data_IF_691658355775
#
_entry.id   IF_691658355775
#
_cell.length_a   1.000
_cell.length_b   1.000
_cell.length_c   1.000
_cell.angle_alpha   90.00
_cell.angle_beta   90.00
_cell.angle_gamma   90.00
#
_symmetry.space_group_name_H-M   'P 1'
#
loop_
_entity.id
_entity.type
_entity.pdbx_description
1 polymer ?
#
# COMPACT_ATOMS: atom_id res chain seq x y z
N UNK A 1 -13.57 -3.01 2.50
CA UNK A 1 -13.73 -1.93 1.90
C UNK A 1 -14.76 -1.58 0.93
N UNK A 2 -14.81 -2.47 -0.07
CA UNK A 2 -16.11 -2.32 -1.59
C UNK A 2 -17.02 -2.40 -0.47
N UNK A 3 -17.76 -3.23 0.32
CA UNK A 3 -19.20 -3.55 0.64
C UNK A 3 -19.05 -2.10 2.17
N UNK A 4 -18.29 -1.68 2.71
CA UNK A 4 -18.36 -0.73 3.78
C UNK A 4 -18.34 0.58 3.24
N UNK A 5 -17.96 0.75 1.90
CA UNK A 5 -17.75 2.13 1.19
C UNK A 5 -18.93 2.44 0.05
N UNK A 6 -20.27 1.09 0.34
CA UNK A 6 -21.25 0.91 -0.80
C UNK A 6 -20.88 1.49 -2.13
N UNK A 7 -19.39 0.72 -2.68
CA UNK A 7 -19.00 0.95 -3.74
C UNK A 7 -19.49 -0.12 -4.93
N UNK A 8 -19.76 0.30 -5.93
CA UNK A 8 -20.30 -0.65 -6.98
C UNK A 8 -18.94 -1.29 -8.00
N UNK A 9 -18.48 -0.33 -8.35
CA UNK A 9 -17.17 -0.74 -8.82
C UNK A 9 -15.66 -1.03 -8.12
N UNK A 10 -14.78 -2.14 -7.75
CA UNK A 10 -14.02 -2.43 -7.24
C UNK A 10 -12.36 -1.88 -7.20
N UNK A 11 -12.37 -0.76 -8.44
CA UNK A 11 -11.33 -0.47 -8.96
C UNK A 11 -12.06 1.26 -9.42
N UNK A 12 -12.83 1.79 -9.21
CA UNK A 12 -13.11 2.75 -9.15
C UNK A 12 -13.63 3.46 -7.79
N UNK A 13 -12.39 3.81 -6.94
CA UNK A 13 -12.30 4.55 -5.47
C UNK A 13 -10.95 5.40 -5.76
N UNK A 14 -10.52 5.90 -4.52
CA UNK A 14 -9.14 5.89 -3.90
C UNK A 14 -8.93 5.35 -2.29
N UNK A 15 -7.75 5.65 -2.19
CA UNK A 15 -6.94 5.17 -1.04
C UNK A 15 -7.30 6.60 -0.07
N UNK A 16 -7.82 7.41 0.02
CA UNK A 16 -8.10 8.63 1.05
C UNK A 16 -9.99 8.06 1.06
N UNK A 17 -10.47 7.88 0.12
CA UNK A 17 -11.70 6.94 0.56
C UNK A 17 -11.64 6.28 1.41
N UNK A 18 -11.24 5.18 1.47
CA UNK A 18 -10.76 3.84 2.25
C UNK A 18 -10.18 4.90 3.81
N UNK A 19 -9.62 5.82 3.99
CA UNK A 19 -8.86 6.09 4.99
C UNK A 19 -10.15 7.01 5.57
N UNK A 20 -11.03 7.60 5.23
CA UNK A 20 -12.20 8.46 5.15
C UNK A 20 -13.28 6.84 6.31
N UNK A 21 -13.58 5.62 5.38
CA UNK A 21 -14.25 4.58 5.86
C UNK A 21 -13.39 4.35 7.24
N UNK A 22 -12.14 4.29 7.30
CA UNK A 22 -11.71 4.19 8.75
C UNK A 22 -11.70 5.13 9.87
N UNK A 23 -11.58 6.03 9.33
CA UNK A 23 -12.49 7.47 10.26
C UNK A 23 -13.37 7.52 10.86
N UNK A 24 -14.39 6.62 9.92
CA UNK A 24 -16.01 6.42 10.31
C UNK A 24 -16.28 5.20 10.93
N UNK A 25 -15.82 4.17 10.63
CA UNK A 25 -16.31 2.64 11.15
C UNK A 25 -14.74 2.07 12.23
N UNK A 26 -13.68 2.18 12.37
CA UNK A 26 -12.26 1.87 12.86
C UNK A 26 -12.55 2.08 14.49
N UNK A 27 -12.82 1.40 15.55
CA UNK A 27 -12.67 1.48 16.78
C UNK A 27 -11.38 2.03 17.35
N UNK A 28 -10.16 1.84 16.76
CA UNK A 28 -9.02 2.05 17.02
C UNK A 28 -8.43 2.60 15.94
N UNK A 29 -8.87 3.88 15.03
CA UNK A 29 -8.94 4.64 13.93
C UNK A 29 -7.56 4.84 13.95
N UNK A 30 -6.84 5.67 15.03
CA UNK A 30 -5.23 6.71 14.64
C UNK A 30 -4.51 5.10 13.98
N UNK A 31 -4.76 4.16 14.69
CA UNK A 31 -3.43 2.80 14.76
C UNK A 31 -3.88 1.90 13.78
N UNK A 32 -5.37 1.90 13.05
CA UNK A 32 -5.49 1.22 11.78
C UNK A 32 -5.48 2.25 10.66
N UNK A 33 -5.38 3.74 10.64
CA UNK A 33 -4.99 4.35 9.63
C UNK A 33 -3.22 4.52 9.40
N UNK A 34 -2.45 4.33 10.84
CA UNK A 34 -1.24 4.04 10.03
C UNK A 34 -0.41 3.42 9.71
N UNK A 35 -1.48 1.90 9.79
CA UNK A 35 -1.36 0.60 9.67
C UNK A 35 -1.54 0.50 7.93
N UNK A 36 -2.75 1.32 7.62
CA UNK A 36 -3.13 0.98 6.33
C UNK A 36 -2.47 2.37 5.55
N UNK A 37 -1.72 3.19 6.25
CA UNK A 37 -0.80 3.97 5.26
C UNK A 37 0.86 2.96 5.00
N UNK A 38 1.39 2.26 5.91
CA UNK A 38 2.34 1.06 5.99
C UNK A 38 2.17 0.19 4.89
N UNK A 39 0.70 -0.06 4.72
CA UNK A 39 0.39 -1.07 3.45
C UNK A 39 0.32 -0.75 2.30
N UNK A 40 0.01 0.95 2.19
CA UNK A 40 -0.27 1.95 0.89
C UNK A 40 1.72 1.79 0.06
N UNK A 41 2.33 2.33 1.42
CA UNK A 41 3.76 2.23 1.06
C UNK A 41 4.41 1.08 0.43
N UNK A 42 3.60 0.08 0.94
CA UNK A 42 4.25 -1.90 1.25
C UNK A 42 4.01 -2.24 -0.36
N UNK A 43 2.35 -2.05 -0.80
CA UNK A 43 1.93 -1.99 -2.34
C UNK A 43 2.37 -1.21 -2.92
N UNK A 44 2.76 -0.26 -3.28
CA UNK A 44 3.68 0.36 -4.05
C UNK A 44 4.97 0.16 -4.11
N UNK A 45 5.93 0.16 -3.13
CA UNK A 45 7.07 -0.50 -3.01
C UNK A 45 7.50 -1.79 -3.94
N UNK A 46 6.38 -3.25 -3.02
CA UNK A 46 6.48 -4.15 -3.70
C UNK A 46 5.95 -4.70 -5.31
N UNK A 47 5.22 -3.61 -6.13
CA UNK A 47 4.97 -3.57 -7.43
C UNK A 47 3.23 -4.51 -6.95
N UNK A 48 3.25 -3.96 -6.22
CA UNK A 48 1.19 -4.48 -5.79
C UNK A 48 -0.04 -3.64 -6.74
N UNK A 49 0.11 -3.32 -7.58
CA UNK A 49 -0.63 -2.68 -8.10
C UNK A 49 -2.21 -3.64 -8.61
N UNK A 50 -2.32 -4.40 -7.63
CA UNK A 50 -4.03 -4.80 -7.76
C UNK A 50 -4.53 -4.71 -6.62
N UNK A 51 -4.36 -3.85 -5.50
CA UNK A 51 -4.82 -3.56 -4.18
C UNK A 51 -6.20 -2.66 -4.44
N UNK A 52 -7.55 -3.18 -4.66
CA UNK A 52 -8.47 -2.31 -5.05
C UNK A 52 -9.07 -2.78 -3.85
N UNK A 53 -10.36 -2.33 -3.86
CA UNK A 53 -11.31 -2.31 -2.54
C UNK A 53 -11.82 -3.39 -1.64
N UNK A 54 -11.80 -4.36 -2.21
CA UNK A 54 -11.89 -5.71 -1.96
C UNK A 54 -11.02 -6.22 -0.95
N UNK A 55 -9.36 -5.84 -1.75
CA UNK A 55 -8.11 -6.78 -1.19
C UNK A 55 -8.26 -5.85 0.70
N UNK A 56 -8.88 -4.64 1.01
CA UNK A 56 -8.78 -3.90 2.34
C UNK A 56 -10.31 -4.67 2.72
N UNK A 57 -10.69 -5.05 4.17
CA UNK A 57 -11.33 -5.51 4.94
C UNK A 57 -11.52 -5.10 6.55
N UNK A 58 -12.95 -4.79 7.01
CA UNK A 58 -12.77 -4.79 8.32
C UNK A 58 -13.75 -5.98 9.07
N UNK A 59 -12.90 -5.68 10.38
CA UNK A 59 -12.31 -7.62 10.99
C UNK A 59 -13.62 -6.90 12.63
N UNK A 60 -14.71 -7.39 13.37
CA UNK A 60 -14.84 -7.16 14.37
C UNK A 60 -14.13 -8.14 15.44
N UNK A 61 -13.13 -7.34 16.09
CA UNK A 61 -12.32 -7.77 17.26
C UNK A 61 -12.81 -7.54 18.85
N UNK A 62 -12.30 -8.65 19.66
CA UNK A 62 -12.75 -8.31 21.12
C UNK A 62 -12.45 -6.49 21.41
N UNK A 63 -12.35 -5.94 20.89
CA UNK A 63 -12.19 -4.17 20.79
C UNK A 63 -12.80 -3.91 19.91
N UNK A 64 -13.59 -3.94 19.55
CA UNK A 64 -14.33 -3.35 18.21
C UNK A 64 -14.07 -3.49 17.12
N UNK A 65 -14.51 -2.85 15.95
CA UNK A 65 -14.23 -2.57 14.74
C UNK A 65 -12.78 -2.29 13.98
N UNK A 66 -11.95 -2.92 13.39
CA UNK A 66 -10.54 -2.64 13.25
C UNK A 66 -10.56 -3.66 11.29
N UNK A 67 -9.57 -2.89 10.95
CA UNK A 67 -9.16 -2.78 9.96
C UNK A 67 -8.14 -4.69 10.08
N UNK A 68 -8.97 -5.05 8.61
CA UNK A 68 -8.39 -6.46 8.93
C UNK A 68 -6.72 -6.68 8.59
N UNK A 69 -6.10 -8.21 8.86
CA UNK A 69 -5.15 -8.28 8.90
C UNK A 69 -4.62 -8.61 7.29
N UNK A 70 -3.76 -7.67 6.62
CA UNK A 70 -3.42 -7.23 5.18
C UNK A 70 -3.06 -9.01 4.02
N UNK A 71 -3.98 -9.04 2.74
CA UNK A 71 -3.75 -10.48 2.22
C UNK A 71 -3.77 -9.95 0.91
N UNK A 72 -3.77 -10.96 -0.01
CA UNK A 72 -3.19 -10.58 -1.41
C UNK A 72 -2.27 -9.48 -1.84
N UNK A 73 -1.25 -9.88 -0.86
CA UNK A 73 0.05 -8.60 -0.72
C UNK A 73 0.91 -9.77 -1.97
N UNK A 74 0.80 -9.64 -3.10
CA UNK A 74 1.17 -9.99 -4.50
C UNK A 74 2.15 -8.56 -5.42
N UNK A 75 3.28 -9.41 -5.97
CA UNK A 75 3.96 -8.52 -7.16
C UNK A 75 3.35 -8.65 -8.51
N UNK A 76 2.18 -8.08 -8.65
CA UNK A 76 1.12 -8.21 -9.81
C UNK A 76 1.66 -7.43 -10.83
N UNK A 77 2.69 -6.59 -10.77
CA UNK A 77 3.33 -5.57 -11.75
C UNK A 77 4.74 -6.70 -13.02
N UNK A 78 4.57 -7.45 -11.95
CA UNK A 78 5.66 -8.48 -13.21
C UNK A 78 5.15 -9.48 -13.76
N UNK A 79 3.68 -9.62 -12.96
CA UNK A 79 3.16 -10.85 -14.04
C UNK A 79 1.85 -9.96 -15.49
N UNK A 80 1.52 -8.49 -14.75
CA UNK A 80 1.41 -8.12 -15.93
C UNK A 80 2.06 -6.90 -16.81
N UNK A 81 3.05 -6.91 -17.20
CA UNK A 81 4.18 -5.96 -17.80
C UNK A 81 3.02 -4.88 -18.39
N UNK A 82 2.09 -5.39 -19.37
CA UNK A 82 1.20 -4.49 -20.02
C UNK A 82 0.30 -3.54 -19.16
N UNK A 83 -0.02 -3.55 -17.96
CA UNK A 83 -0.61 -3.00 -17.12
C UNK A 83 0.60 -1.67 -16.76
N UNK A 84 0.49 -0.65 -17.11
CA UNK A 84 1.57 0.51 -16.49
C UNK A 84 0.91 1.62 -15.19
N UNK A 85 -0.24 0.95 -14.74
CA UNK A 85 -0.78 1.40 -13.21
C UNK A 85 0.16 1.04 -12.05
N UNK A 86 0.33 1.88 -11.25
CA UNK A 86 1.39 1.73 -10.12
C UNK A 86 0.56 1.17 -9.08
N UNK A 87 -0.49 1.22 -8.39
CA UNK A 87 -1.43 1.02 -7.96
C UNK A 87 -3.26 1.02 -8.10
N UNK A 88 -3.68 0.03 -8.39
CA UNK A 88 -5.09 -0.32 -8.34
C UNK A 88 -6.20 0.97 -8.17
N UNK A 89 -6.15 1.81 -7.01
CA UNK A 89 -7.18 2.80 -5.90
C UNK A 89 -6.04 4.07 -6.82
N UNK A 90 -6.39 5.32 -6.54
CA UNK A 90 -6.03 6.31 -6.55
C UNK A 90 -5.48 7.40 -5.42
N UNK A 91 -4.08 7.29 -5.44
CA UNK A 91 -3.85 8.04 -4.20
C UNK A 91 -3.08 9.85 -5.04
N UNK A 92 -3.90 10.41 -4.28
CA UNK A 92 -3.52 12.19 -4.38
C UNK A 92 -3.86 12.33 -6.40
N UNK A 93 -5.02 11.60 -6.44
CA UNK A 93 -6.05 10.87 -7.98
C UNK A 93 -5.20 10.55 -8.91
N UNK A 94 -3.84 10.17 -8.30
CA UNK A 94 -3.19 9.23 -9.19
C UNK A 94 -2.75 7.89 -9.52
N UNK A 95 -2.84 7.29 -10.29
CA UNK A 95 -2.53 5.58 -10.20
C UNK A 95 -0.68 5.57 -10.83
N UNK A 96 -0.34 6.53 -11.03
CA UNK A 96 1.30 6.48 -12.13
C UNK A 96 1.95 7.68 -11.26
N UNK A 97 2.94 7.27 -12.05
CA UNK A 97 4.18 8.84 -11.36
C UNK A 97 4.10 8.97 -10.11
N UNK A 98 3.55 8.20 -9.27
CA UNK A 98 3.65 8.57 -7.26
C UNK A 98 5.12 8.63 -7.46
N UNK A 99 5.63 9.26 -6.86
CA UNK A 99 6.69 10.06 -5.61
C UNK A 99 6.48 10.12 -4.16
N UNK A 100 7.53 10.41 -3.44
CA UNK A 100 7.45 10.65 -2.29
C UNK A 100 6.75 11.36 -1.79
N UNK A 101 6.61 12.89 -2.34
CA UNK A 101 5.60 14.08 -2.00
C UNK A 101 3.86 13.59 -2.21
N UNK A 102 3.59 12.36 -2.79
CA UNK A 102 2.02 12.02 -2.84
C UNK A 102 1.90 11.46 -1.70
N UNK A 103 2.68 10.51 -1.30
CA UNK A 103 2.85 9.77 -0.02
C UNK A 103 2.70 10.74 1.59
N UNK A 104 3.52 11.38 1.33
CA UNK A 104 3.31 12.36 1.93
C UNK A 104 2.00 13.16 2.38
N UNK A 105 1.84 13.84 1.63
CA UNK A 105 -0.15 14.41 1.06
C UNK A 105 -0.69 13.30 1.65
N UNK A 106 -0.75 12.10 1.16
CA UNK A 106 -1.80 11.18 1.39
C UNK A 106 -1.72 10.58 2.81
N UNK A 107 -0.43 10.76 3.55
CA UNK A 107 -0.31 10.58 5.28
C UNK A 107 -1.21 11.75 5.83
N UNK A 108 -0.67 12.85 5.44
CA UNK A 108 -1.96 13.45 6.16
C UNK A 108 -2.99 13.94 6.06
N UNK A 109 -3.90 13.67 5.09
CA UNK A 109 -4.91 12.90 4.29
C UNK A 109 -5.35 12.39 5.37
N UNK A 110 -4.49 11.38 5.98
CA UNK A 110 -5.41 10.37 7.05
C UNK A 110 -5.24 10.99 8.21
N UNK A 111 -4.80 11.96 8.37
CA UNK A 111 -4.56 13.10 9.28
C UNK A 111 -3.53 12.29 10.97
N UNK A 112 -2.50 11.45 10.09
CA UNK A 112 -1.15 11.09 10.62
C UNK A 112 -0.24 12.53 10.84
N UNK A 113 0.36 12.38 12.05
CA UNK A 113 1.51 13.37 12.24
C UNK A 113 2.72 13.29 11.24
N UNK A 114 3.45 14.37 11.32
CA UNK A 114 4.87 14.02 10.79
C UNK A 114 5.63 13.56 11.11
N UNK A 115 5.75 13.23 12.24
CA UNK A 115 6.38 11.89 12.75
C UNK A 115 6.11 10.47 12.59
N UNK A 116 4.84 10.23 12.15
CA UNK A 116 4.17 9.14 12.10
C UNK A 116 4.47 9.03 10.63
N UNK A 117 4.31 10.03 9.77
CA UNK A 117 5.14 9.67 8.17
C UNK A 117 6.41 9.25 7.88
N UNK A 118 7.11 10.43 8.68
CA UNK A 118 8.67 10.10 8.40
C UNK A 118 9.03 9.02 9.19
N UNK A 119 8.41 8.42 10.13
CA UNK A 119 8.70 7.18 10.74
C UNK A 119 8.15 6.14 10.20
N UNK A 120 7.25 5.42 9.42
CA UNK A 120 6.94 5.00 8.47
C UNK A 120 7.82 5.13 7.23
N UNK A 121 8.40 6.09 6.62
CA UNK A 121 9.44 5.80 5.21
C UNK A 121 10.55 5.47 5.93
N UNK A 122 11.25 5.89 7.37
CA UNK A 122 12.00 5.75 7.17
C UNK A 122 12.65 4.24 7.89
N UNK A 123 10.98 3.37 8.10
CA UNK A 123 11.48 2.00 8.63
C UNK A 123 11.33 1.28 7.06
N UNK A 124 10.88 1.23 6.01
CA UNK A 124 10.68 0.78 4.60
C UNK A 124 12.07 1.30 4.06
N UNK A 125 12.68 2.72 4.44
CA UNK A 125 14.35 2.46 3.54
C UNK A 125 15.22 1.87 4.12
N UNK A 126 15.02 1.42 5.49
CA UNK A 126 16.28 0.54 6.31
C UNK A 126 15.73 -0.94 5.77
N UNK A 127 14.37 -0.97 5.92
CA UNK A 127 14.12 -2.53 5.35
C UNK A 127 14.43 -3.12 4.17
N UNK A 128 14.98 -1.84 3.52
CA UNK A 128 14.91 -2.44 1.38
C UNK A 128 16.18 -3.61 1.58
N UNK A 129 17.22 -3.48 2.39
CA UNK A 129 18.20 -5.31 2.42
C UNK A 129 17.61 -5.72 3.09
N UNK A 130 16.99 -6.25 3.60
CA UNK A 130 15.91 -6.92 4.53
C UNK A 130 14.38 -7.87 3.31
N UNK A 131 13.96 -6.75 2.89
CA UNK A 131 13.26 -7.31 1.47
C UNK A 131 13.93 -8.16 0.61
N UNK A 132 15.04 -7.37 0.14
CA UNK A 132 15.66 -7.60 -1.13
C UNK A 132 16.12 -9.64 -0.79
N UNK A 133 16.67 -9.62 0.49
CA UNK A 133 17.11 -10.57 1.05
C UNK A 133 15.94 -11.70 1.09
N UNK A 134 14.52 -11.42 1.04
CA UNK A 134 13.39 -12.30 1.20
C UNK A 134 13.31 -12.78 -0.30
N UNK A 135 13.50 -11.72 -1.04
CA UNK A 135 13.33 -12.13 -2.54
C UNK A 135 14.15 -13.52 -3.12
N UNK A 136 15.66 -13.04 -2.64
CA UNK A 136 16.42 -14.24 -2.61
C UNK A 136 16.75 -15.08 -2.63
N UNK A 137 15.66 -15.84 -1.38
CA UNK A 137 15.56 -17.04 -0.16
C UNK A 137 13.93 -17.49 -1.12
N UNK A 138 12.78 -16.81 -1.47
CA UNK A 138 12.30 -17.12 -2.23
C UNK A 138 11.46 -18.25 -3.01
N UNK A 139 10.96 -18.82 -3.67
CA UNK A 139 10.98 -20.06 -4.38
C UNK A 139 10.79 -19.39 -5.98
N UNK A 140 10.95 -18.06 -6.23
CA UNK A 140 10.62 -17.56 -7.50
C UNK A 140 12.01 -18.31 -8.50
N UNK A 141 11.61 -17.89 -9.86
CA UNK A 141 12.93 -18.15 -10.90
C UNK A 141 14.23 -17.36 -10.81
N UNK A 142 15.04 -17.38 -11.14
CA UNK A 142 15.92 -16.56 -10.87
C UNK A 142 16.04 -14.76 -11.62
N UNK A 143 15.09 -15.66 -12.70
CA UNK A 143 14.55 -14.41 -13.81
C UNK A 143 13.31 -13.33 -13.08
N UNK A 144 12.41 -14.16 -12.45
CA UNK A 144 11.40 -13.45 -11.54
C UNK A 144 12.12 -12.60 -10.49
N UNK A 145 12.77 -13.41 -9.47
CA UNK A 145 13.75 -12.42 -8.75
C UNK A 145 14.32 -11.08 -9.34
N UNK A 146 14.78 -11.35 -10.33
CA UNK A 146 15.69 -10.32 -11.15
C UNK A 146 14.50 -9.15 -11.52
N UNK A 147 13.39 -9.86 -12.36
CA UNK A 147 12.40 -8.48 -12.17
C UNK A 147 11.73 -8.15 -10.91
N UNK A 148 11.44 -8.92 -9.84
CA UNK A 148 10.88 -8.19 -8.53
C UNK A 148 11.42 -6.92 -8.19
N UNK A 149 13.21 -7.76 -8.09
CA UNK A 149 14.10 -6.64 -7.99
C UNK A 149 14.18 -5.61 -8.53
N UNK A 150 14.31 -5.28 -9.67
CA UNK A 150 13.81 -4.21 -10.68
C UNK A 150 13.38 -3.49 -10.79
N UNK A 151 11.71 -3.55 -10.42
CA UNK A 151 10.72 -3.01 -9.95
C UNK A 151 10.78 -2.14 -8.38
N UNK A 152 11.32 -2.90 -7.38
CA UNK A 152 11.56 -2.70 -6.17
C UNK A 152 12.19 -1.37 -6.48
N UNK A 153 13.62 -1.69 -7.45
CA UNK A 153 14.94 -0.71 -7.10
C UNK A 153 13.95 0.52 -7.76
N UNK A 154 13.51 0.40 -8.47
CA UNK A 154 12.74 1.85 -9.30
C UNK A 154 12.03 2.46 -8.47
N UNK A 155 11.09 1.81 -7.80
CA UNK A 155 9.90 2.05 -7.14
C UNK A 155 10.67 2.85 -5.38
N UNK A 156 11.95 2.44 -5.37
CA UNK A 156 12.77 2.50 -4.23
C UNK A 156 13.63 4.20 -4.17
N UNK A 157 14.09 4.14 -5.54
CA UNK A 157 14.47 5.27 -6.35
C UNK A 157 13.54 6.62 -6.24
N UNK A 158 12.36 6.40 -6.54
CA UNK A 158 11.26 7.75 -6.71
C UNK A 158 10.89 7.80 -5.36
N UNK A 159 10.94 7.07 -4.85
CA UNK A 159 10.78 7.81 -2.80
C UNK A 159 11.65 8.16 -1.66
N UNK A 160 12.95 7.51 -2.18
CA UNK A 160 14.23 7.62 -1.50
C UNK A 160 15.63 8.35 -2.55
N UNK A 161 15.01 8.57 -3.65
CA UNK A 161 16.57 8.84 -4.37
C UNK A 161 16.68 10.56 -4.73
#
# INVERSE_FOLDING_TARGET
MFQVTGAYDKYKSSMEKIGKALNTYSDNTLLDKLYFFELSIFSFLCGNNDMHLKNFSMIKTAYGWSLAPAYDLLNATILNPEDKEEMALTIEGKKKRLKLEHFVQFGKALGLSPKQVSGVLKRFRVMNKTASSFIDRSFLSKEMKSKYKLVMSERYERVYG
#
